data_IF_553332029361
#
_entry.id   IF_553332029361
#
_cell.length_a   1.000
_cell.length_b   1.000
_cell.length_c   1.000
_cell.angle_alpha   90.00
_cell.angle_beta   90.00
_cell.angle_gamma   90.00
#
_symmetry.space_group_name_H-M   'P 1'
#
loop_
_entity.id
_entity.type
_entity.pdbx_description
1 polymer ?
#
# COMPACT_ATOMS: atom_id res chain seq x y z
N UNK A 1 -18.29 5.82 4.67
CA UNK A 1 -16.93 4.82 4.93
C UNK A 1 -16.71 4.36 6.36
N UNK A 2 -16.07 3.41 6.10
CA UNK A 2 -16.14 2.54 6.94
C UNK A 2 -14.39 2.25 7.08
N UNK A 3 -14.01 2.43 6.23
CA UNK A 3 -12.24 2.71 6.16
C UNK A 3 -11.03 2.77 5.25
N UNK A 4 -10.01 3.07 5.44
CA UNK A 4 -9.23 2.29 3.92
C UNK A 4 -8.35 1.09 4.11
N UNK A 5 -8.36 0.75 2.75
CA UNK A 5 -7.25 -0.51 2.43
C UNK A 5 -6.47 -0.08 1.82
N UNK A 6 -4.76 0.08 2.32
CA UNK A 6 -3.98 0.08 1.14
C UNK A 6 -3.46 -1.11 0.94
N UNK A 7 -3.78 -2.00 -0.81
CA UNK A 7 -3.29 -3.23 -1.01
C UNK A 7 -1.91 -2.87 -1.65
N UNK A 8 -0.77 -3.68 -1.33
CA UNK A 8 0.64 -3.62 -1.48
C UNK A 8 0.51 -4.43 -3.11
N UNK A 9 1.56 -4.28 -3.92
CA UNK A 9 1.60 -5.54 -5.06
C UNK A 9 2.97 -5.86 -4.30
N UNK A 10 2.90 -6.96 -3.29
CA UNK A 10 4.05 -7.99 -2.65
C UNK A 10 3.36 -8.92 -2.44
N UNK A 11 3.49 -10.24 -1.81
CA UNK A 11 2.71 -11.21 -0.62
C UNK A 11 3.83 -11.47 0.13
N UNK A 12 2.89 -11.88 1.46
CA UNK A 12 3.42 -11.51 2.54
C UNK A 12 4.11 -12.29 3.17
N UNK A 13 4.37 -13.18 2.40
CA UNK A 13 5.60 -14.41 3.03
C UNK A 13 6.84 -13.51 2.03
N UNK A 14 7.10 -12.66 1.28
CA UNK A 14 8.11 -12.27 0.59
C UNK A 14 8.56 -10.88 1.27
N UNK A 15 7.64 -10.18 2.47
CA UNK A 15 7.86 -8.79 3.29
C UNK A 15 8.61 -9.65 4.45
N UNK A 16 8.25 -10.72 5.19
CA UNK A 16 9.14 -11.10 6.36
C UNK A 16 10.65 -11.47 5.57
N UNK A 17 10.22 -12.16 4.54
CA UNK A 17 11.91 -12.44 4.18
C UNK A 17 12.88 -11.23 3.72
N UNK A 18 12.42 -9.98 3.22
CA UNK A 18 12.93 -8.66 2.94
C UNK A 18 13.67 -8.46 4.27
N UNK A 19 12.81 -8.11 5.26
CA UNK A 19 13.07 -8.00 6.64
C UNK A 19 14.67 -8.82 7.18
N UNK A 20 14.27 -9.84 6.94
CA UNK A 20 15.45 -11.20 7.12
C UNK A 20 16.85 -11.09 5.81
N UNK A 21 16.19 -10.89 4.92
CA UNK A 21 17.33 -10.77 3.87
C UNK A 21 17.61 -9.98 3.22
N UNK A 22 18.36 -8.74 3.44
CA UNK A 22 18.94 -7.14 3.59
C UNK A 22 20.02 -7.51 2.70
N UNK A 23 20.60 -8.61 2.83
CA UNK A 23 22.08 -8.93 1.72
C UNK A 23 21.99 -9.85 1.36
N UNK A 24 21.30 -10.75 0.69
CA UNK A 24 21.23 -11.43 -0.41
C UNK A 24 20.38 -11.86 -1.56
N UNK A 25 20.54 -11.71 -2.68
CA UNK A 25 20.14 -11.70 -3.78
C UNK A 25 18.63 -12.17 -3.83
N UNK A 26 17.61 -11.65 -3.89
CA UNK A 26 16.05 -11.23 -4.31
C UNK A 26 16.27 -10.64 -5.52
N UNK A 27 16.09 -10.54 -7.05
CA UNK A 27 16.16 -9.32 -7.64
C UNK A 27 14.98 -7.68 -7.52
N UNK A 28 15.24 -7.14 -7.10
CA UNK A 28 14.34 -5.54 -7.06
C UNK A 28 13.85 -5.27 -8.04
N UNK A 29 13.98 -6.26 -9.62
CA UNK A 29 12.70 -6.66 -10.71
C UNK A 29 12.26 -7.40 -10.56
N UNK A 30 11.73 -8.03 -9.44
CA UNK A 30 10.76 -9.34 -9.13
C UNK A 30 9.40 -8.84 -9.52
N UNK A 31 9.18 -7.33 -8.00
CA UNK A 31 8.23 -6.81 -7.71
C UNK A 31 8.46 -5.33 -7.66
N UNK A 32 8.90 -4.56 -8.23
CA UNK A 32 8.89 -2.80 -8.01
C UNK A 32 7.35 -2.18 -7.04
N UNK A 33 6.88 -2.57 -5.99
CA UNK A 33 6.09 -1.78 -5.70
C UNK A 33 6.09 -0.54 -4.83
N UNK A 34 5.74 0.22 -5.56
CA UNK A 34 6.04 1.90 -5.50
C UNK A 34 5.57 2.22 -4.44
N UNK A 35 4.34 2.33 -3.74
CA UNK A 35 3.68 2.24 -2.42
C UNK A 35 4.85 1.87 -1.46
N UNK A 36 5.28 0.06 -1.80
CA UNK A 36 5.92 -0.06 -0.69
C UNK A 36 7.56 0.58 -0.53
N UNK A 37 8.05 1.27 -1.68
CA UNK A 37 9.28 2.02 -1.33
C UNK A 37 9.16 3.24 -0.88
N UNK A 38 7.77 3.96 -1.13
CA UNK A 38 7.77 5.23 -0.35
C UNK A 38 7.45 4.98 0.72
N UNK A 39 6.76 4.40 1.27
CA UNK A 39 6.04 3.84 2.62
C UNK A 39 7.17 3.10 3.66
N UNK A 40 8.17 2.62 3.57
CA UNK A 40 8.89 1.76 4.04
C UNK A 40 10.20 2.12 3.88
N UNK A 41 11.53 1.46 5.04
CA UNK A 41 12.59 1.87 4.83
C UNK A 41 13.26 0.39 5.33
N UNK A 42 14.61 0.71 6.04
CA UNK A 42 15.64 -1.03 6.64
C UNK A 42 14.65 -0.87 7.87
N UNK A 43 14.10 -0.40 8.69
CA UNK A 43 13.63 -1.11 10.03
C UNK A 43 11.50 -0.51 10.10
N UNK A 44 11.40 -0.96 9.05
CA UNK A 44 10.23 -1.39 9.08
C UNK A 44 9.21 0.58 7.94
N UNK A 45 8.10 0.76 8.30
CA UNK A 45 6.85 1.56 8.48
C UNK A 45 7.31 2.35 8.73
N UNK A 46 7.49 3.98 7.72
CA UNK A 46 8.69 5.30 8.06
C UNK A 46 7.48 6.08 8.81
N UNK A 47 8.17 6.79 9.83
CA UNK A 47 7.61 7.56 10.98
C UNK A 47 6.32 8.15 10.47
N UNK A 48 7.28 9.22 9.21
CA UNK A 48 6.50 10.41 8.62
C UNK A 48 4.85 10.01 7.81
N UNK A 49 5.31 8.43 7.44
CA UNK A 49 4.00 8.29 7.00
C UNK A 49 2.87 7.68 8.11
N UNK A 50 3.44 7.28 9.37
CA UNK A 50 2.40 6.97 10.44
C UNK A 50 1.88 7.84 11.05
N UNK A 51 2.87 9.30 11.07
CA UNK A 51 2.17 10.17 11.85
C UNK A 51 1.02 10.39 10.83
N UNK A 52 1.48 10.48 9.48
CA UNK A 52 0.27 11.16 8.46
C UNK A 52 -0.44 10.25 8.66
N UNK A 53 -1.01 9.02 8.44
CA UNK A 53 -2.09 8.03 8.83
C UNK A 53 -2.76 8.66 10.31
N UNK A 54 -2.09 8.67 11.09
CA UNK A 54 -2.76 9.06 12.79
C UNK A 54 -3.67 10.53 12.00
N UNK A 55 -3.04 11.09 11.26
CA UNK A 55 -4.22 12.63 11.10
C UNK A 55 -5.41 12.26 10.39
N UNK A 56 -5.35 11.18 9.93
CA UNK A 56 -6.76 11.06 8.91
C UNK A 56 -8.28 10.66 9.81
N UNK A 57 -7.69 10.08 10.97
CA UNK A 57 -8.66 9.42 11.90
C UNK A 57 -9.60 8.29 11.32
N UNK A 58 -9.13 8.03 10.34
CA UNK A 58 -9.96 6.75 9.49
C UNK A 58 -9.41 5.62 10.07
N UNK A 59 -10.03 4.39 9.92
CA UNK A 59 -9.77 3.04 10.29
C UNK A 59 -8.69 2.79 8.89
N UNK A 60 -7.54 2.60 9.29
CA UNK A 60 -7.14 1.61 8.04
C UNK A 60 -6.14 0.21 8.06
N UNK A 61 -6.29 -0.56 6.96
CA UNK A 61 -5.84 -2.04 6.72
C UNK A 61 -4.92 -1.93 6.11
N UNK A 62 -3.75 -2.54 5.91
CA UNK A 62 -3.31 -2.96 5.35
C UNK A 62 -3.04 -4.08 4.85
N UNK A 63 -2.59 -4.39 2.96
CA UNK A 63 -2.95 -6.06 2.89
C UNK A 63 -1.86 -5.91 2.01
N UNK A 64 -1.33 -7.18 1.86
CA UNK A 64 -0.65 -7.46 0.46
C UNK A 64 -1.14 -8.90 -0.27
N UNK A 65 -0.90 -8.29 -1.51
CA UNK A 65 -1.93 -8.94 -2.58
C UNK A 65 -2.62 -10.42 -2.50
N UNK A 66 -1.92 -11.41 -1.44
CA UNK A 66 -2.29 -12.44 -1.53
C UNK A 66 -3.54 -12.83 -0.40
N UNK A 67 -2.91 -12.21 0.54
CA UNK A 67 -3.96 -11.68 1.70
C UNK A 67 -5.51 -10.76 1.28
N UNK A 68 -4.88 -9.64 0.47
CA UNK A 68 -6.09 -9.10 -0.91
C UNK A 68 -6.97 -9.98 -1.67
N UNK A 69 -6.25 -10.52 -1.89
CA UNK A 69 -7.08 -12.21 -2.68
C UNK A 69 -8.08 -12.88 -1.69
N UNK A 70 -7.16 -13.15 -0.84
CA UNK A 70 -7.67 -14.06 -0.26
C UNK A 70 -8.72 -13.35 0.73
N UNK A 71 -8.91 -12.79 0.62
CA UNK A 71 -9.99 -12.03 1.83
C UNK A 71 -10.99 -11.52 1.35
N UNK A 72 -10.59 -10.84 -0.47
CA UNK A 72 -11.92 -10.69 -1.22
C UNK A 72 -12.26 -11.39 -2.62
N UNK A 73 -11.43 -11.99 -2.48
CA UNK A 73 -11.62 -12.86 -4.04
C UNK A 73 -11.78 -11.97 -5.08
N UNK A 74 -10.89 -10.85 -5.14
CA UNK A 74 -11.11 -9.73 -6.23
C UNK A 74 -9.41 -9.83 -6.81
N UNK A 75 -9.68 -10.17 -8.64
CA UNK A 75 -8.56 -10.15 -8.99
C UNK A 75 -8.88 -9.81 -10.50
N UNK A 76 -7.53 -8.98 -10.93
CA UNK A 76 -7.21 -8.13 -11.82
C UNK A 76 -7.71 -6.76 -11.54
N UNK A 77 -7.42 -6.65 -10.29
CA UNK A 77 -7.41 -5.06 -9.86
C UNK A 77 -5.84 -5.07 -10.07
N UNK A 78 -5.39 -3.79 -10.72
CA UNK A 78 -3.82 -3.67 -10.73
C UNK A 78 -3.68 -2.79 -9.89
N UNK A 79 -2.21 -3.61 -8.84
CA UNK A 79 -1.54 -3.37 -7.82
C UNK A 79 -0.21 -2.64 -7.89
N UNK A 80 0.25 -1.89 -6.90
CA UNK A 80 -0.53 -1.70 -5.84
C UNK A 80 -1.41 -0.33 -6.10
N UNK A 81 -3.13 -0.54 -4.48
CA UNK A 81 -3.81 0.15 -5.11
C UNK A 81 -4.45 0.62 -3.36
N UNK A 82 -5.26 2.12 -3.40
CA UNK A 82 -5.62 2.48 -2.15
C UNK A 82 -6.91 1.98 -2.52
N UNK A 83 -8.03 1.36 -1.40
CA UNK A 83 -9.08 1.67 -1.63
C UNK A 83 -10.44 2.02 -0.38
N UNK A 84 -11.26 2.52 -0.86
CA UNK A 84 -12.03 2.60 -0.05
C UNK A 84 -13.09 1.74 0.59
N UNK A 85 -13.61 1.63 1.72
CA UNK A 85 -14.00 0.51 2.04
C UNK A 85 -15.52 1.43 3.11
N UNK A 86 -16.61 0.54 1.74
CA UNK A 86 -18.36 1.51 2.37
C UNK A 86 -19.27 -0.10 2.39
N UNK A 87 -19.43 -0.10 4.06
CA UNK A 87 -19.64 -1.36 4.59
C UNK A 87 -19.63 -2.65 3.78
N UNK A 88 -19.99 -3.32 2.85
CA UNK A 88 -19.07 -4.59 2.06
C UNK A 88 -18.66 -4.10 0.88
N UNK A 89 -18.86 -3.18 0.36
CA UNK A 89 -18.26 -2.72 -0.77
C UNK A 89 -17.10 -2.03 -0.83
N UNK A 90 -16.47 -2.51 -1.82
CA UNK A 90 -14.96 -1.64 -2.29
C UNK A 90 -15.20 -0.36 -3.14
N UNK A 91 -14.05 0.38 -2.97
CA UNK A 91 -14.12 1.20 -4.00
C UNK A 91 -12.43 1.77 -4.63
N UNK A 92 -12.71 1.68 -5.34
CA UNK A 92 -11.10 2.14 -5.67
C UNK A 92 -10.53 3.64 -5.31
N UNK A 93 -9.74 4.04 -4.46
CA UNK A 93 -9.70 5.63 -3.85
C UNK A 93 -8.67 6.20 -5.01
N UNK A 94 -7.03 5.08 -4.89
CA UNK A 94 -6.23 5.55 -6.12
C UNK A 94 -5.39 4.28 -6.33
N UNK A 95 -5.57 4.49 -7.44
CA UNK A 95 -4.75 3.38 -8.79
C UNK A 95 -3.52 3.24 -8.82
N UNK A 96 -3.14 2.30 -9.25
CA UNK A 96 -1.04 1.75 -9.23
C UNK A 96 -0.97 2.83 -10.24
N UNK A 97 -1.54 3.03 -11.14
CA UNK A 97 -1.04 4.49 -12.33
C UNK A 97 -0.93 5.90 -11.37
N UNK A 98 -1.83 6.10 -10.91
CA UNK A 98 -1.48 7.21 -9.50
C UNK A 98 -0.77 7.22 -8.83
N UNK A 99 -0.73 5.94 -8.43
CA UNK A 99 0.68 5.56 -7.14
C UNK A 99 1.74 5.71 -8.04
N UNK A 100 1.79 5.15 -8.86
CA UNK A 100 3.39 5.21 -10.25
C UNK A 100 3.70 6.30 -10.17
N UNK A 101 3.12 7.76 -10.50
CA UNK A 101 3.69 8.82 -10.54
C UNK A 101 4.10 9.86 -9.09
N UNK A 102 3.55 8.88 -7.96
CA UNK A 102 4.27 9.23 -7.21
C UNK A 102 5.56 9.05 -6.64
N UNK A 103 6.38 9.98 -6.48
CA UNK A 103 8.02 10.15 -7.01
C UNK A 103 8.44 9.63 -5.18
N UNK A 104 7.55 10.65 -4.56
CA UNK A 104 8.31 10.67 -2.86
C UNK A 104 6.87 10.47 -2.04
N UNK A 105 6.99 10.44 -0.40
CA UNK A 105 6.19 10.51 0.71
C UNK A 105 5.15 11.97 0.35
N UNK A 106 5.64 13.15 -0.30
CA UNK A 106 4.72 14.10 -0.07
C UNK A 106 3.76 14.13 -1.09
N UNK A 107 4.25 13.35 -2.53
CA UNK A 107 3.19 13.33 -3.53
C UNK A 107 2.31 12.54 -3.29
N UNK A 108 2.28 10.92 -2.24
CA UNK A 108 1.34 10.05 -2.06
C UNK A 108 0.77 10.76 -0.85
N UNK A 109 1.09 11.78 -0.09
CA UNK A 109 0.35 12.22 0.99
C UNK A 109 -0.52 12.94 0.59
N UNK A 110 -0.24 13.88 -0.63
CA UNK A 110 -0.88 15.04 -1.45
C UNK A 110 -2.36 14.44 -2.23
N UNK A 111 -1.86 13.33 -3.11
CA UNK A 111 -2.83 12.48 -3.40
C UNK A 111 -3.66 12.03 -2.90
N UNK A 112 -3.35 11.38 -1.73
CA UNK A 112 -4.59 10.72 -0.42
C UNK A 112 -5.50 11.96 0.35
N UNK A 113 -4.54 13.60 0.52
CA UNK A 113 -5.58 14.02 0.66
C UNK A 113 -6.62 14.90 0.07
N UNK A 114 -6.36 15.24 -1.55
CA UNK A 114 -7.00 15.52 -2.70
C UNK A 114 -7.92 14.14 -3.18
N UNK A 115 -8.01 12.76 -2.72
CA UNK A 115 -8.79 12.04 -3.15
C UNK A 115 -9.94 11.78 -1.97
N UNK A 116 -9.69 12.38 -0.82
CA UNK A 116 -10.51 12.01 0.48
C UNK A 116 -11.26 13.31 1.08
N UNK A 117 -11.08 14.23 -0.23
CA UNK A 117 -11.72 15.44 0.27
C UNK A 117 -13.55 15.35 -0.28
#
# INVERSE_FOLDING_TARGET
MNGIIFVYNADSGLFNTLTDIAHKVFSPETYSCNLCAITYGNFGMRQEWKEFLETLEIPMQFLHRDEFHERYGMQGLALPAVLLQEGEQLRLLVSADEIGRCADMADLKGLLQEKLK
#
